data_IF_791326877995
#
_entry.id   IF_791326877995
#
_cell.length_a   1.000
_cell.length_b   1.000
_cell.length_c   1.000
_cell.angle_alpha   90.00
_cell.angle_beta   90.00
_cell.angle_gamma   90.00
#
_symmetry.space_group_name_H-M   'P 1'
#
loop_
_entity.id
_entity.type
_entity.pdbx_description
1 polymer ?
#
# COMPACT_ATOMS: atom_id res chain seq x y z
N UNK A 1 4.32 18.91 -46.18
CA UNK A 1 4.99 19.85 -45.24
C UNK A 1 6.77 19.92 -45.23
N UNK A 2 6.83 21.35 -46.20
CA UNK A 2 8.56 20.93 -45.99
C UNK A 2 8.36 21.24 -44.71
N UNK A 3 9.78 20.63 -44.01
CA UNK A 3 9.89 20.30 -42.11
C UNK A 3 10.52 21.99 -42.71
N UNK A 4 10.22 22.79 -41.78
CA UNK A 4 11.03 24.24 -40.91
C UNK A 4 12.21 24.02 -40.50
N UNK A 5 13.49 25.27 -41.10
CA UNK A 5 14.99 25.05 -40.83
C UNK A 5 15.12 25.19 -39.14
N UNK A 6 15.09 24.16 -38.39
CA UNK A 6 15.23 24.20 -37.40
C UNK A 6 16.70 25.21 -36.74
N UNK A 7 16.80 25.72 -35.57
CA UNK A 7 17.96 26.56 -35.29
C UNK A 7 18.12 26.01 -33.51
N UNK A 8 19.42 26.04 -33.08
CA UNK A 8 19.59 25.65 -31.87
C UNK A 8 20.37 26.81 -31.70
N UNK A 9 19.49 27.63 -30.87
CA UNK A 9 19.83 28.79 -29.85
C UNK A 9 20.18 28.41 -28.24
N UNK A 10 21.34 29.26 -28.18
CA UNK A 10 22.51 29.03 -26.87
C UNK A 10 21.85 30.40 -25.83
N UNK A 11 21.11 30.57 -24.28
CA UNK A 11 21.04 31.52 -23.92
C UNK A 11 21.70 31.16 -21.93
N UNK A 12 23.07 31.62 -21.93
CA UNK A 12 23.21 31.54 -20.90
C UNK A 12 22.39 31.80 -19.57
N UNK A 13 21.86 32.70 -19.70
CA UNK A 13 20.77 32.76 -18.38
C UNK A 13 19.43 32.60 -18.95
N UNK A 14 18.72 31.35 -19.42
CA UNK A 14 17.04 31.64 -20.18
C UNK A 14 16.40 32.13 -19.08
N UNK A 15 15.39 32.70 -19.86
CA UNK A 15 14.08 33.20 -18.95
C UNK A 15 13.18 31.65 -18.28
N UNK A 16 12.80 32.14 -17.20
CA UNK A 16 11.98 31.24 -16.37
C UNK A 16 11.02 30.42 -17.04
N UNK A 17 10.10 31.32 -18.55
CA UNK A 17 9.36 30.56 -19.24
C UNK A 17 9.93 29.76 -19.73
N UNK A 18 11.22 29.87 -20.35
CA UNK A 18 11.73 28.55 -21.69
C UNK A 18 12.44 27.53 -20.71
N UNK A 19 12.92 27.68 -19.64
CA UNK A 19 13.00 26.59 -18.65
C UNK A 19 11.58 25.71 -18.46
N UNK A 20 10.67 26.60 -17.68
CA UNK A 20 9.67 25.70 -17.92
C UNK A 20 8.83 25.28 -18.74
N UNK A 21 8.81 25.97 -19.78
CA UNK A 21 8.63 24.99 -21.60
C UNK A 21 8.92 23.43 -21.37
N UNK A 22 10.37 23.49 -20.88
CA UNK A 22 11.25 22.26 -21.22
C UNK A 22 10.81 21.27 -20.28
N UNK A 23 11.05 21.73 -18.92
CA UNK A 23 10.15 20.91 -18.04
C UNK A 23 8.98 20.49 -18.01
N UNK A 24 8.25 21.18 -18.55
CA UNK A 24 6.48 20.80 -18.44
C UNK A 24 6.59 19.77 -19.51
N UNK A 25 6.75 20.06 -20.62
CA UNK A 25 7.00 19.50 -21.71
C UNK A 25 7.45 17.95 -21.78
N UNK A 26 8.66 17.92 -20.89
CA UNK A 26 9.30 16.58 -20.70
C UNK A 26 8.36 15.87 -19.34
N UNK A 27 7.77 16.66 -18.73
CA UNK A 27 6.95 15.82 -17.93
C UNK A 27 5.69 15.43 -18.25
N UNK A 28 5.34 16.14 -18.96
CA UNK A 28 3.86 15.90 -20.02
C UNK A 28 4.43 14.32 -20.62
N UNK A 29 5.54 14.42 -21.45
CA UNK A 29 6.01 13.26 -21.93
C UNK A 29 6.12 12.43 -21.03
N UNK A 30 6.76 12.52 -20.21
CA UNK A 30 7.05 11.25 -19.64
C UNK A 30 5.60 10.43 -18.45
N UNK A 31 4.32 11.44 -18.37
CA UNK A 31 3.44 11.01 -17.51
C UNK A 31 2.49 10.05 -18.71
N UNK A 32 3.01 10.38 -20.63
CA UNK A 32 2.19 9.97 -21.24
C UNK A 32 2.92 8.42 -21.82
N UNK A 33 4.17 8.85 -21.49
CA UNK A 33 4.92 6.85 -21.56
C UNK A 33 5.17 6.15 -20.40
N UNK A 34 4.83 6.65 -19.17
CA UNK A 34 4.83 5.87 -18.02
C UNK A 34 3.46 5.70 -17.21
N UNK A 35 3.00 6.14 -17.63
CA UNK A 35 1.20 6.54 -17.34
C UNK A 35 1.16 6.91 -15.38
N UNK A 36 2.73 7.18 -14.91
CA UNK A 36 2.90 7.41 -13.53
C UNK A 36 2.47 9.09 -13.79
N UNK A 37 1.92 9.42 -12.54
CA UNK A 37 1.49 10.81 -11.98
C UNK A 37 2.80 11.41 -12.25
N UNK A 38 2.86 13.55 -12.02
CA UNK A 38 3.29 14.13 -12.61
C UNK A 38 4.42 14.18 -11.06
N UNK A 39 5.71 14.52 -11.55
CA UNK A 39 6.64 14.61 -10.83
C UNK A 39 6.20 15.81 -9.95
N UNK A 40 6.80 15.46 -8.49
CA UNK A 40 6.21 17.29 -7.87
C UNK A 40 7.30 17.41 -6.35
N UNK A 41 7.32 18.65 -6.15
CA UNK A 41 8.39 18.59 -5.23
C UNK A 41 8.09 18.74 -3.82
N UNK A 42 9.06 18.35 -2.57
CA UNK A 42 8.75 18.59 -1.49
C UNK A 42 9.53 19.44 -0.10
N UNK A 43 9.06 19.69 0.65
CA UNK A 43 9.84 20.58 1.28
C UNK A 43 10.33 20.11 2.83
N UNK A 44 10.45 20.10 3.59
CA UNK A 44 10.71 20.19 4.78
C UNK A 44 11.63 21.54 5.29
N UNK A 45 10.92 21.53 6.48
CA UNK A 45 11.92 23.11 7.33
C UNK A 45 11.99 23.05 8.43
N UNK A 46 13.17 23.43 9.35
CA UNK A 46 12.85 23.77 10.62
C UNK A 46 12.75 24.79 10.93
N UNK A 47 11.91 24.75 11.88
CA UNK A 47 11.53 26.93 12.36
C UNK A 47 11.33 26.97 13.73
N UNK A 48 12.15 28.07 14.23
CA UNK A 48 11.99 28.32 16.29
C UNK A 48 10.18 28.58 16.30
N UNK A 49 10.67 28.61 17.46
CA UNK A 49 9.33 29.31 18.04
C UNK A 49 9.12 30.61 17.70
N UNK A 50 10.25 32.14 18.28
CA UNK A 50 9.77 33.14 17.53
C UNK A 50 9.64 32.83 15.77
N UNK A 51 9.70 32.01 14.84
CA UNK A 51 9.49 31.88 13.76
C UNK A 51 10.75 32.21 12.72
N UNK A 52 12.42 31.67 13.25
CA UNK A 52 12.96 32.12 12.21
C UNK A 52 13.31 30.82 11.23
N UNK A 53 14.06 30.29 10.57
CA UNK A 53 14.11 29.63 10.17
C UNK A 53 15.48 28.91 9.99
N UNK A 54 15.24 27.86 10.74
CA UNK A 54 17.08 27.07 11.17
C UNK A 54 17.52 25.63 10.58
N UNK A 55 16.75 25.76 9.00
CA UNK A 55 17.06 24.28 8.41
C UNK A 55 15.73 24.11 7.57
N UNK A 56 16.20 23.25 6.22
CA UNK A 56 15.24 22.76 5.69
C UNK A 56 16.10 21.10 5.02
N UNK A 57 15.08 20.61 4.15
CA UNK A 57 15.41 19.53 3.59
C UNK A 57 14.26 19.77 2.09
N UNK A 58 14.98 19.72 0.65
CA UNK A 58 14.20 19.78 -0.60
C UNK A 58 14.34 18.46 -1.19
N UNK A 59 13.57 18.07 -1.87
CA UNK A 59 13.39 16.68 -2.81
C UNK A 59 12.42 16.93 -3.59
N UNK A 60 12.29 15.69 -4.40
CA UNK A 60 11.06 15.55 -5.48
C UNK A 60 10.58 14.19 -5.63
N UNK A 61 9.09 13.92 -5.50
CA UNK A 61 8.30 12.07 -5.56
C UNK A 61 8.14 11.85 -7.37
N UNK A 62 8.89 10.81 -7.56
CA UNK A 62 8.34 10.45 -8.96
C UNK A 62 8.86 9.03 -8.92
N UNK A 63 7.84 8.50 -10.14
CA UNK A 63 8.25 7.08 -9.81
C UNK A 63 8.25 6.08 -8.86
N UNK A 64 7.64 5.98 -7.79
CA UNK A 64 7.72 5.90 -6.58
C UNK A 64 9.13 5.86 -6.02
N UNK A 65 9.81 6.69 -6.14
CA UNK A 65 11.29 7.47 -5.23
C UNK A 65 10.86 9.02 -4.92
N UNK A 66 11.48 8.95 -3.46
CA UNK A 66 11.87 10.03 -3.27
C UNK A 66 13.70 10.99 -3.57
N UNK A 67 13.41 11.98 -4.34
CA UNK A 67 15.07 12.05 -4.50
C UNK A 67 15.30 13.12 -3.41
N UNK A 68 16.08 13.24 -3.05
CA UNK A 68 16.43 14.45 -1.67
C UNK A 68 17.52 15.41 -2.46
N UNK A 69 17.51 16.37 -2.92
CA UNK A 69 18.58 17.23 -3.54
C UNK A 69 19.10 18.55 -2.68
N UNK A 70 18.69 18.76 -1.49
CA UNK A 70 19.17 19.55 -0.46
C UNK A 70 19.11 19.03 1.01
N UNK A 71 19.81 18.98 1.70
CA UNK A 71 19.89 18.75 2.93
C UNK A 71 20.65 20.34 3.69
N UNK A 72 20.06 21.48 4.37
CA UNK A 72 21.43 22.14 5.21
C UNK A 72 20.48 22.40 6.39
N UNK A 73 21.34 22.41 7.93
CA UNK A 73 20.70 22.73 9.19
C UNK A 73 21.85 24.08 9.57
N UNK A 74 21.30 25.25 10.09
CA UNK A 74 22.05 26.30 10.90
C UNK A 74 22.94 25.91 11.45
N UNK A 75 24.49 26.24 11.59
CA UNK A 75 25.50 25.70 12.48
C UNK A 75 25.23 25.85 14.15
N UNK A 76 24.64 26.97 14.40
CA UNK A 76 24.01 26.79 15.86
C UNK A 76 23.31 25.70 16.51
N UNK A 77 22.56 24.94 15.41
CA UNK A 77 21.16 23.73 15.79
C UNK A 77 22.35 22.89 15.34
N UNK A 78 23.30 22.70 15.10
CA UNK A 78 23.77 21.23 14.15
C UNK A 78 24.44 20.39 15.82
N UNK A 79 24.33 19.23 15.30
CA UNK A 79 24.49 17.89 16.34
C UNK A 79 23.22 17.73 17.15
N UNK A 80 22.45 18.17 17.27
CA UNK A 80 21.07 17.89 17.93
C UNK A 80 19.75 16.98 16.89
N UNK A 81 20.63 16.15 16.35
CA UNK A 81 19.80 15.15 15.70
C UNK A 81 18.81 15.88 14.49
N UNK A 82 18.83 17.26 14.24
CA UNK A 82 17.78 18.26 13.28
C UNK A 82 17.85 17.68 11.99
N UNK A 83 19.08 17.14 11.40
CA UNK A 83 19.37 16.46 9.73
C UNK A 83 18.60 15.34 10.01
N UNK A 84 18.57 14.54 11.32
CA UNK A 84 17.82 13.35 11.43
C UNK A 84 16.84 13.23 11.32
N UNK A 85 15.76 14.13 12.35
CA UNK A 85 14.58 14.65 12.08
C UNK A 85 13.84 15.29 10.52
N UNK A 86 14.51 15.77 9.49
CA UNK A 86 14.34 16.03 8.21
C UNK A 86 14.10 15.02 7.31
N UNK A 87 15.01 13.92 7.43
CA UNK A 87 15.30 12.83 7.06
C UNK A 87 13.88 11.95 7.10
N UNK A 88 13.93 11.57 8.55
CA UNK A 88 12.62 11.09 8.84
C UNK A 88 11.49 11.65 8.13
N UNK A 89 11.01 12.58 8.71
CA UNK A 89 9.52 13.49 8.06
C UNK A 89 10.10 13.47 6.42
N UNK A 90 10.44 13.30 5.77
CA UNK A 90 11.06 13.31 4.30
C UNK A 90 10.83 11.52 3.59
N UNK A 91 11.08 10.65 4.30
CA UNK A 91 11.51 9.17 4.21
C UNK A 91 9.85 8.58 4.52
N UNK A 92 9.41 9.13 5.56
CA UNK A 92 7.88 8.95 6.12
C UNK A 92 6.72 9.54 5.06
N UNK A 93 6.81 10.66 4.91
CA UNK A 93 6.13 10.62 3.89
C UNK A 93 6.44 10.27 2.70
N UNK A 94 7.64 10.05 2.14
CA UNK A 94 7.34 9.46 0.76
C UNK A 94 7.09 7.96 1.30
N UNK A 95 7.49 7.24 2.03
CA UNK A 95 6.24 5.73 2.33
C UNK A 95 4.88 6.13 2.31
N UNK A 96 4.19 7.22 2.90
CA UNK A 96 3.47 7.54 2.59
C UNK A 96 2.32 8.05 1.07
N UNK A 97 3.44 8.42 0.22
CA UNK A 97 2.90 8.69 -1.01
C UNK A 97 3.40 7.44 -1.90
N UNK A 98 3.85 5.82 -1.25
CA UNK A 98 3.93 4.71 -2.00
C UNK A 98 5.14 4.46 -2.47
N UNK A 99 5.99 5.32 -2.35
CA UNK A 99 7.72 5.81 -2.40
C UNK A 99 8.30 4.42 -1.68
N UNK A 100 8.99 3.19 -2.88
CA UNK A 100 9.46 2.53 -2.02
C UNK A 100 11.28 2.64 -1.84
N UNK A 101 11.57 3.69 -2.18
CA UNK A 101 13.00 4.19 -2.26
C UNK A 101 12.97 4.93 -1.95
N UNK A 102 14.43 6.16 -1.75
CA UNK A 102 14.79 7.38 -1.77
C UNK A 102 16.41 7.15 -2.20
N UNK A 103 16.45 8.07 -3.40
CA UNK A 103 18.21 8.60 -3.68
C UNK A 103 18.54 9.79 -2.81
N UNK A 104 20.15 10.13 -3.25
CA UNK A 104 20.53 11.42 -3.14
C UNK A 104 22.16 11.66 -3.10
N UNK A 105 21.90 12.33 -3.60
CA UNK A 105 23.54 12.59 -4.02
C UNK A 105 24.56 13.23 -2.79
N UNK A 106 25.64 12.88 -3.08
CA UNK A 106 26.65 13.72 -2.10
C UNK A 106 28.00 13.77 -1.85
N UNK A 107 28.93 14.51 -1.64
CA UNK A 107 30.10 14.61 -2.17
C UNK A 107 30.99 14.70 -0.57
N UNK A 108 32.62 14.19 -1.15
CA UNK A 108 33.44 13.25 -0.26
C UNK A 108 33.67 14.80 0.96
N UNK A 109 33.51 15.87 0.68
CA UNK A 109 33.79 17.06 1.85
C UNK A 109 32.25 17.18 2.44
N UNK A 110 31.54 16.36 1.72
CA UNK A 110 29.71 16.37 2.66
C UNK A 110 29.55 15.31 3.38
N UNK A 111 28.33 15.25 4.06
CA UNK A 111 27.88 14.32 4.85
C UNK A 111 27.65 12.59 4.52
N UNK A 112 28.46 11.95 3.58
CA UNK A 112 28.46 10.51 3.72
C UNK A 112 28.09 9.55 4.68
N UNK A 113 28.81 9.85 5.51
CA UNK A 113 28.98 8.68 6.70
C UNK A 113 27.55 9.05 7.38
N UNK A 114 26.50 10.60 7.45
CA UNK A 114 25.21 10.71 8.22
C UNK A 114 24.59 10.06 7.04
N UNK A 115 24.26 9.42 5.81
CA UNK A 115 23.29 8.87 5.21
C UNK A 115 23.43 7.39 5.39
N UNK A 116 25.05 6.74 5.24
CA UNK A 116 25.19 5.77 5.59
C UNK A 116 24.59 5.19 6.89
N UNK A 117 24.63 5.38 7.92
CA UNK A 117 24.25 5.53 9.28
C UNK A 117 22.71 5.67 9.56
N UNK A 118 21.76 6.23 8.09
CA UNK A 118 20.98 5.98 8.39
C UNK A 118 20.23 4.76 7.37
N UNK A 119 20.80 4.07 7.03
CA UNK A 119 20.60 2.64 6.12
C UNK A 119 20.70 3.20 4.55
N UNK A 120 21.28 3.98 4.21
CA UNK A 120 21.78 4.74 2.73
C UNK A 120 23.18 3.95 2.04
N UNK A 121 22.92 3.14 0.95
CA UNK A 121 24.10 2.32 0.68
C UNK A 121 24.33 3.37 -0.75
N UNK A 122 25.64 3.06 -0.69
CA UNK A 122 26.34 3.72 -2.25
C UNK A 122 25.99 3.02 -3.31
N UNK A 123 26.04 3.24 -4.45
CA UNK A 123 25.27 2.05 -5.73
C UNK A 123 26.35 2.88 -7.29
N UNK A 124 26.52 4.25 -6.85
CA UNK A 124 27.55 4.79 -7.65
C UNK A 124 28.45 5.72 -7.00
N UNK A 125 29.68 6.00 -7.79
CA UNK A 125 30.50 7.21 -7.33
C UNK A 125 30.97 7.51 -8.83
N UNK A 126 31.28 9.27 -8.70
CA UNK A 126 31.66 9.78 -9.64
C UNK A 126 33.30 10.49 -9.07
N UNK A 127 34.26 9.91 -9.83
CA UNK A 127 35.59 10.39 -9.27
C UNK A 127 36.04 11.36 -9.74
N UNK A 128 36.97 12.54 -8.96
CA UNK A 128 37.52 13.60 -9.56
C UNK A 128 36.51 15.07 -9.57
N UNK A 129 35.56 14.72 -9.07
CA UNK A 129 34.23 15.76 -8.86
C UNK A 129 33.64 16.53 -7.91
N UNK A 130 34.17 17.66 -7.38
CA UNK A 130 35.10 18.15 -8.40
C UNK A 130 36.59 17.94 -8.24
N UNK A 131 37.26 18.49 -8.76
CA UNK A 131 38.61 17.59 -9.13
C UNK A 131 39.80 17.49 -7.35
N UNK A 132 40.10 16.20 -7.45
CA UNK A 132 40.57 15.74 -5.91
C UNK A 132 39.57 15.32 -4.99
N UNK A 133 38.35 15.37 -5.13
CA UNK A 133 36.86 14.91 -4.60
C UNK A 133 36.52 13.91 -5.11
N UNK A 134 35.47 12.99 -4.68
CA UNK A 134 34.39 12.45 -5.40
C UNK A 134 32.64 12.29 -4.85
N UNK A 135 31.76 12.52 -5.96
CA UNK A 135 30.21 12.33 -5.70
C UNK A 135 30.15 10.85 -5.84
N UNK A 136 29.50 10.68 -4.54
CA UNK A 136 28.20 9.46 -4.38
C UNK A 136 26.99 9.83 -4.52
N UNK A 137 26.27 8.84 -5.09
CA UNK A 137 24.99 8.68 -5.35
C UNK A 137 24.51 7.46 -4.41
N UNK A 138 23.61 7.44 -3.55
CA UNK A 138 23.27 6.89 -2.70
C UNK A 138 21.33 6.43 -2.76
N UNK A 139 20.94 5.36 -2.27
CA UNK A 139 20.34 4.59 -2.20
C UNK A 139 19.43 3.99 -1.07
N UNK A 140 18.04 4.35 -0.82
CA UNK A 140 18.04 3.52 0.68
C UNK A 140 16.16 2.73 0.13
N UNK A 141 16.25 1.90 0.44
CA UNK A 141 14.67 1.20 0.60
C UNK A 141 14.03 1.51 1.72
N UNK A 142 12.79 2.43 1.57
CA UNK A 142 12.24 2.73 2.24
C UNK A 142 11.20 1.83 3.11
N UNK A 143 10.75 0.41 2.34
CA UNK A 143 9.85 -0.19 2.67
C UNK A 143 10.56 -1.93 2.48
N UNK A 144 10.25 -2.57 3.49
CA UNK A 144 10.84 -4.37 3.42
C UNK A 144 10.27 -4.73 1.90
N UNK A 145 11.13 -5.62 1.67
CA UNK A 145 10.93 -6.49 0.43
C UNK A 145 9.68 -7.64 1.25
N UNK A 146 8.27 -7.49 0.35
CA UNK A 146 7.53 -8.44 0.52
C UNK A 146 8.71 -10.21 0.36
N UNK A 147 8.40 -10.92 1.42
CA UNK A 147 8.63 -12.17 1.32
C UNK A 147 8.17 -13.12 0.47
N UNK A 148 8.81 -14.14 -0.37
CA UNK A 148 8.96 -15.02 -1.29
C UNK A 148 7.51 -15.47 -1.10
N UNK A 149 7.01 -16.49 0.12
CA UNK A 149 6.00 -16.75 0.04
C UNK A 149 5.12 -16.50 0.21
N UNK A 150 5.00 -14.70 0.44
CA UNK A 150 3.81 -13.83 0.09
C UNK A 150 3.23 -13.77 -1.01
N UNK A 151 4.68 -13.60 -1.61
CA UNK A 151 4.58 -13.33 -3.23
C UNK A 151 3.88 -14.60 -3.70
N UNK A 152 4.56 -15.74 -3.34
CA UNK A 152 3.62 -17.28 -3.81
C UNK A 152 2.40 -17.03 -3.73
N UNK A 153 1.84 -16.81 -2.65
CA UNK A 153 0.04 -16.51 -2.26
C UNK A 153 -0.69 -15.82 -3.06
N UNK A 154 0.14 -14.62 -3.29
CA UNK A 154 -0.43 -13.44 -4.08
C UNK A 154 -0.02 -13.81 -5.82
N UNK A 155 1.23 -14.14 -6.59
CA UNK A 155 0.37 -14.89 -7.85
C UNK A 155 -0.79 -15.92 -8.16
N UNK A 156 -0.64 -16.65 -6.95
CA UNK A 156 -1.89 -18.00 -6.68
C UNK A 156 -3.32 -17.31 -6.94
N UNK A 157 -3.32 -16.39 -6.06
CA UNK A 157 -4.59 -15.64 -5.83
C UNK A 157 -4.89 -14.75 -6.77
N UNK A 158 -4.13 -13.92 -7.39
CA UNK A 158 -4.29 -12.85 -8.19
C UNK A 158 -3.87 -12.92 -9.47
N UNK A 159 -3.56 -14.25 -9.74
CA UNK A 159 -2.06 -14.11 -11.14
C UNK A 159 -0.90 -13.99 -10.96
N UNK A 160 -0.20 -14.58 -11.90
CA UNK A 160 1.74 -14.38 -12.26
C UNK A 160 1.53 -12.51 -12.25
N UNK A 161 2.79 -11.61 -12.18
CA UNK A 161 3.75 -10.93 -12.48
C UNK A 161 3.28 -10.55 -13.87
N UNK A 162 3.37 -11.44 -14.65
CA UNK A 162 3.40 -11.37 -16.77
C UNK A 162 1.89 -11.19 -16.60
N UNK A 163 0.72 -11.69 -15.77
CA UNK A 163 -0.87 -11.93 -16.29
C UNK A 163 -1.62 -10.53 -16.53
N UNK A 164 -1.38 -10.13 -17.53
CA UNK A 164 -2.22 -8.65 -18.25
C UNK A 164 -4.02 -8.43 -17.37
N UNK A 165 -4.40 -9.89 -16.78
CA UNK A 165 -5.43 -9.18 -16.06
C UNK A 165 -5.24 -9.54 -14.20
N UNK A 166 -3.69 -9.90 -14.15
CA UNK A 166 -3.87 -9.38 -12.31
C UNK A 166 -4.18 -8.30 -11.88
N UNK A 167 -4.01 -7.19 -12.50
CA UNK A 167 -5.25 -6.43 -11.18
C UNK A 167 -6.50 -6.03 -11.71
N UNK A 168 -7.37 -7.23 -12.45
CA UNK A 168 -8.83 -7.24 -12.60
C UNK A 168 -9.09 -8.50 -11.78
N UNK A 169 -10.84 -7.64 -11.68
CA UNK A 169 -11.87 -8.86 -10.66
C UNK A 169 -11.48 -10.07 -11.05
N UNK A 170 -11.42 -11.10 -10.14
CA UNK A 170 -11.80 -12.55 -11.08
C UNK A 170 -12.97 -13.01 -10.28
N UNK A 171 -13.63 -13.99 -11.23
CA UNK A 171 -14.82 -14.30 -10.52
C UNK A 171 -14.68 -15.71 -9.19
N UNK A 172 -13.52 -16.26 -9.63
CA UNK A 172 -12.98 -17.70 -8.63
C UNK A 172 -12.77 -16.77 -7.05
N UNK A 173 -12.32 -15.52 -6.90
CA UNK A 173 -12.61 -15.02 -5.54
C UNK A 173 -14.19 -15.34 -4.69
N UNK A 174 -14.90 -15.43 -5.99
CA UNK A 174 -16.37 -15.51 -4.90
C UNK A 174 -17.42 -16.35 -5.72
N UNK A 175 -16.80 -17.36 -6.47
CA UNK A 175 -17.42 -18.62 -6.91
C UNK A 175 -16.25 -19.70 -7.56
N UNK A 176 -15.80 -19.89 -5.93
CA UNK A 176 -14.51 -20.98 -6.17
C UNK A 176 -15.19 -22.12 -6.93
N UNK A 177 -14.25 -23.09 -6.89
CA UNK A 177 -14.65 -24.66 -7.35
C UNK A 177 -14.09 -25.43 -6.49
N UNK A 178 -14.16 -26.78 -6.63
CA UNK A 178 -13.68 -27.62 -5.03
C UNK A 178 -12.20 -27.74 -6.00
N UNK A 179 -11.68 -27.97 -6.97
CA UNK A 179 -10.29 -28.20 -7.52
C UNK A 179 -9.77 -26.72 -7.22
N UNK A 180 -10.14 -25.51 -7.19
CA UNK A 180 -9.03 -24.42 -6.58
C UNK A 180 -9.07 -24.48 -5.17
N UNK A 181 -10.08 -24.74 -4.39
CA UNK A 181 -10.59 -24.77 -2.95
C UNK A 181 -9.31 -25.88 -2.27
N UNK A 182 -9.22 -27.44 -2.97
CA UNK A 182 -8.07 -28.24 -2.61
C UNK A 182 -6.81 -27.67 -2.96
N UNK A 183 -6.61 -27.38 -4.37
CA UNK A 183 -5.32 -26.73 -4.54
C UNK A 183 -4.78 -25.76 -3.59
N UNK A 184 -5.79 -24.59 -3.17
CA UNK A 184 -5.35 -23.49 -2.50
C UNK A 184 -5.09 -24.13 -0.62
N UNK A 185 -6.09 -25.60 -0.26
CA UNK A 185 -5.23 -26.53 0.61
C UNK A 185 -4.21 -26.81 0.75
N UNK A 186 -4.17 -27.74 -0.39
CA UNK A 186 -2.86 -28.41 -0.71
C UNK A 186 -1.45 -27.67 -0.02
N UNK A 187 -1.24 -26.05 -1.18
CA UNK A 187 -0.21 -25.28 -1.15
C UNK A 187 -0.27 -24.37 0.08
N UNK A 188 -1.29 -23.76 0.59
CA UNK A 188 -1.31 -22.71 1.91
C UNK A 188 -1.65 -23.56 3.14
N UNK A 189 -1.99 -24.55 3.58
CA UNK A 189 -2.98 -25.24 4.52
C UNK A 189 -1.56 -25.10 5.63
N UNK A 190 -0.05 -25.09 5.37
CA UNK A 190 0.54 -25.02 6.71
C UNK A 190 1.10 -23.38 6.85
N UNK A 191 1.02 -22.36 6.02
CA UNK A 191 1.07 -20.88 5.89
C UNK A 191 -0.12 -20.56 6.55
N UNK A 192 -1.12 -21.09 6.98
CA UNK A 192 -2.58 -20.92 7.24
C UNK A 192 -2.66 -21.35 8.58
N UNK A 193 -1.68 -22.31 9.23
CA UNK A 193 -1.66 -22.86 10.50
C UNK A 193 -0.43 -21.40 10.94
N UNK A 194 0.40 -21.59 10.48
CA UNK A 194 1.49 -20.37 10.58
C UNK A 194 1.03 -19.31 11.39
N UNK A 195 0.41 -18.82 10.09
CA UNK A 195 -0.64 -17.28 10.19
C UNK A 195 -1.63 -16.74 11.64
N UNK A 196 -2.42 -18.48 11.80
CA UNK A 196 -3.40 -18.25 12.78
C UNK A 196 -2.67 -18.40 13.89
N UNK A 197 -1.20 -18.91 13.68
CA UNK A 197 -0.21 -19.51 15.14
C UNK A 197 0.48 -18.21 15.60
N UNK A 198 0.23 -17.02 14.68
CA UNK A 198 0.86 -15.60 14.42
C UNK A 198 2.48 -15.68 14.65
N UNK A 199 2.92 -16.98 14.14
CA UNK A 199 4.52 -16.65 13.04
C UNK A 199 4.69 -15.83 11.99
N UNK A 200 3.42 -15.57 11.54
CA UNK A 200 3.72 -15.11 9.77
C UNK A 200 3.76 -13.30 10.33
N UNK A 201 3.52 -12.61 11.37
CA UNK A 201 3.32 -11.28 11.94
C UNK A 201 4.22 -10.46 11.75
N UNK A 202 5.62 -11.18 10.86
CA UNK A 202 6.51 -10.00 9.99
C UNK A 202 6.35 -10.07 8.95
N UNK A 203 5.03 -9.97 8.20
CA UNK A 203 4.59 -10.01 6.88
C UNK A 203 4.11 -8.66 7.20
N UNK A 204 3.50 -7.85 7.99
CA UNK A 204 2.86 -6.75 8.30
C UNK A 204 3.84 -6.02 7.87
N UNK A 205 5.21 -6.24 7.91
CA UNK A 205 6.07 -5.09 7.51
C UNK A 205 6.03 -4.37 6.08
N UNK A 206 5.46 -4.95 4.89
CA UNK A 206 5.35 -4.17 3.71
C UNK A 206 3.29 -4.17 3.43
N UNK A 207 3.43 -3.37 2.18
CA UNK A 207 1.32 -3.40 1.85
C UNK A 207 1.33 -4.88 1.35
N UNK A 208 2.25 -5.80 0.73
CA UNK A 208 2.00 -7.07 -0.41
C UNK A 208 2.22 -8.09 0.79
N UNK A 209 2.88 -7.80 1.58
CA UNK A 209 3.30 -8.87 3.05
C UNK A 209 1.80 -9.18 4.04
N UNK A 210 1.27 -7.81 4.35
CA UNK A 210 0.01 -7.49 4.72
C UNK A 210 -0.46 -8.28 4.28
N UNK A 211 -1.03 -7.99 2.69
CA UNK A 211 -2.24 -8.36 2.42
C UNK A 211 -1.90 -9.71 1.97
N UNK A 212 -0.88 -10.41 1.87
CA UNK A 212 -1.10 -11.83 2.11
C UNK A 212 -1.48 -12.59 2.97
N UNK A 213 -0.75 -11.68 4.59
CA UNK A 213 -1.28 -12.05 5.66
C UNK A 213 -2.98 -12.08 6.14
N UNK A 214 -3.52 -11.01 5.38
CA UNK A 214 -4.83 -10.39 5.27
C UNK A 214 -5.70 -12.15 4.61
N UNK A 215 -5.11 -12.54 3.43
CA UNK A 215 -6.04 -13.89 2.31
C UNK A 215 -5.76 -14.69 3.61
N UNK A 216 -4.88 -15.17 3.99
CA UNK A 216 -4.19 -16.40 4.83
C UNK A 216 -5.33 -16.45 6.33
N UNK A 217 -5.54 -15.05 6.89
CA UNK A 217 -6.38 -15.20 7.83
C UNK A 217 -7.92 -15.20 7.64
N UNK A 218 -8.09 -14.50 6.19
CA UNK A 218 -9.52 -14.07 6.13
C UNK A 218 -9.87 -15.14 4.66
N UNK A 219 -9.64 -14.83 3.91
CA UNK A 219 -10.02 -16.04 2.37
C UNK A 219 -9.88 -16.99 2.27
N UNK A 220 -8.60 -17.37 2.75
CA UNK A 220 -7.88 -18.67 2.62
C UNK A 220 -9.17 -19.76 3.54
N UNK A 221 -9.24 -19.56 4.54
CA UNK A 221 -10.04 -20.51 5.93
C UNK A 221 -11.33 -20.64 5.12
N UNK A 222 -11.82 -19.63 4.43
CA UNK A 222 -13.64 -19.72 4.10
C UNK A 222 -13.25 -20.81 2.54
N UNK A 223 -12.38 -21.16 2.19
CA UNK A 223 -11.91 -22.00 0.87
C UNK A 223 -11.47 -23.45 1.55
N UNK A 224 -10.94 -23.46 2.08
CA UNK A 224 -9.80 -24.79 2.67
C UNK A 224 -10.92 -25.17 3.70
N UNK A 225 -11.68 -24.85 4.44
CA UNK A 225 -12.47 -25.29 5.53
C UNK A 225 -13.83 -25.15 5.34
N UNK A 226 -14.13 -24.91 4.48
CA UNK A 226 -15.84 -24.84 3.93
C UNK A 226 -16.61 -25.59 4.56
N UNK A 227 -17.83 -25.19 5.22
CA UNK A 227 -18.79 -26.16 5.97
C UNK A 227 -17.73 -26.34 7.62
N UNK A 228 -17.04 -25.99 8.24
CA UNK A 228 -16.59 -25.86 9.31
C UNK A 228 -16.40 -24.93 10.13
N UNK A 229 -16.45 -24.91 11.05
CA UNK A 229 -16.50 -23.84 12.38
C UNK A 229 -15.12 -23.15 12.31
N UNK A 230 -14.13 -24.00 11.55
CA UNK A 230 -12.60 -23.31 11.33
C UNK A 230 -12.23 -22.68 10.15
N UNK A 231 -13.26 -22.17 9.61
CA UNK A 231 -13.58 -21.28 8.43
C UNK A 231 -13.70 -19.66 8.81
N UNK A 232 -14.08 -19.94 10.12
CA UNK A 232 -13.92 -18.24 10.98
C UNK A 232 -13.12 -18.02 12.00
N UNK A 233 -12.28 -19.23 12.56
CA UNK A 233 -11.51 -19.41 13.20
C UNK A 233 -10.49 -18.34 13.32
N UNK A 234 -10.32 -17.40 12.83
CA UNK A 234 -9.17 -16.73 12.20
C UNK A 234 -9.69 -15.23 12.20
N UNK A 235 -11.14 -15.03 12.08
CA UNK A 235 -11.30 -13.70 11.35
C UNK A 235 -11.02 -12.40 12.61
N UNK A 236 -11.26 -12.69 13.98
CA UNK A 236 -10.53 -11.93 14.41
C UNK A 236 -9.05 -11.54 14.45
N UNK A 237 -7.84 -12.50 14.33
CA UNK A 237 -7.09 -12.24 13.86
C UNK A 237 -6.81 -11.33 12.88
N UNK A 238 -7.51 -11.82 11.92
CA UNK A 238 -7.45 -10.63 10.61
C UNK A 238 -8.14 -9.87 10.56
N UNK A 239 -9.24 -9.42 11.61
CA UNK A 239 -9.81 -8.21 11.60
C UNK A 239 -8.59 -6.71 12.32
N UNK A 240 -7.63 -7.62 13.52
CA UNK A 240 -6.90 -6.39 13.99
C UNK A 240 -5.18 -6.77 13.17
N UNK A 241 -5.22 -7.44 12.26
CA UNK A 241 -3.94 -7.34 11.15
C UNK A 241 -4.89 -6.37 10.14
N UNK A 242 -5.82 -6.53 9.87
CA UNK A 242 -6.34 -5.23 8.47
C UNK A 242 -6.57 -3.73 9.50
N UNK A 243 -6.36 -4.11 10.42
CA UNK A 243 -6.51 -2.40 11.28
C UNK A 243 -5.27 -1.77 11.05
N UNK A 244 -4.39 -2.46 11.41
CA UNK A 244 -2.77 -2.60 11.74
C UNK A 244 -2.06 -2.07 9.98
N UNK A 245 -2.73 -2.75 9.19
CA UNK A 245 -2.45 -2.08 7.57
C UNK A 245 -3.42 -0.84 7.59
N UNK A 246 -4.22 -1.32 7.51
CA UNK A 246 -5.31 0.39 7.54
C UNK A 246 -4.08 1.43 8.35
N UNK A 247 -4.32 1.79 9.39
CA UNK A 247 -2.57 2.89 10.00
C UNK A 247 -1.93 2.90 9.34
N UNK A 248 -1.61 1.98 8.26
CA UNK A 248 0.13 2.36 7.95
C UNK A 248 0.19 2.99 6.66
N UNK A 249 -1.68 3.06 6.31
CA UNK A 249 -2.28 3.65 4.70
C UNK A 249 -1.56 2.32 3.46
N UNK A 250 -1.64 0.97 3.86
CA UNK A 250 -0.97 -0.17 2.84
C UNK A 250 -2.19 -0.65 1.56
N UNK A 251 -3.35 -0.30 2.38
CA UNK A 251 -4.48 -0.66 1.47
C UNK A 251 -4.23 0.48 0.06
N UNK A 252 -3.50 1.85 0.13
CA UNK A 252 -3.46 2.77 -0.93
C UNK A 252 -2.38 2.35 -1.82
N UNK A 253 -1.59 1.60 -1.48
CA UNK A 253 0.06 1.17 -1.94
C UNK A 253 -0.16 -0.46 -2.85
N UNK A 254 -1.46 -0.68 -2.62
CA UNK A 254 -1.77 -1.83 -3.94
C UNK A 254 -2.63 -1.23 -5.07
N UNK A 255 -2.61 -2.01 -5.74
CA UNK A 255 -3.56 -2.05 -7.10
C UNK A 255 -5.12 -2.00 -6.51
N UNK A 256 -5.74 -1.24 -7.39
CA UNK A 256 -7.32 -0.94 -6.43
C UNK A 256 -8.24 -1.91 -6.35
N UNK A 257 -8.65 -2.97 -7.30
CA UNK A 257 -8.75 -4.21 -7.23
C UNK A 257 -8.51 -5.34 -6.09
N UNK A 258 -7.03 -4.95 -5.47
CA UNK A 258 -6.87 -6.25 -4.21
C UNK A 258 -7.43 -5.13 -2.83
N UNK A 259 -7.81 -3.93 -3.10
CA UNK A 259 -8.24 -3.04 -1.71
C UNK A 259 -9.43 -3.34 -1.31
N UNK A 260 -10.31 -4.00 -1.48
CA UNK A 260 -11.19 -5.24 -1.20
C UNK A 260 -11.13 -6.25 0.19
N UNK A 261 -10.29 -6.71 -0.35
CA UNK A 261 -9.24 -8.05 0.98
C UNK A 261 -8.82 -6.96 1.90
N UNK A 262 -8.21 -6.10 2.40
CA UNK A 262 -7.99 -5.24 3.57
C UNK A 262 -9.42 -5.11 4.23
N UNK A 263 -10.42 -4.57 3.27
CA UNK A 263 -11.94 -3.78 4.57
C UNK A 263 -12.66 -5.36 4.41
N UNK A 264 -12.73 -6.46 3.40
CA UNK A 264 -13.66 -8.05 3.92
C UNK A 264 -13.53 -8.33 5.62
N UNK A 265 -12.10 -7.83 5.91
CA UNK A 265 -12.08 -8.40 7.49
C UNK A 265 -13.34 -7.84 8.66
N UNK A 266 -13.19 -6.70 8.26
CA UNK A 266 -14.41 -5.84 8.99
C UNK A 266 -15.41 -6.34 8.55
N UNK A 267 -15.64 -6.17 7.01
CA UNK A 267 -17.27 -7.32 6.74
C UNK A 267 -17.35 -8.42 7.33
N UNK A 268 -17.03 -9.13 7.77
CA UNK A 268 -16.96 -10.39 8.22
C UNK A 268 -17.25 -10.42 10.09
N UNK A 269 -16.83 -9.39 10.33
CA UNK A 269 -16.62 -9.37 11.78
C UNK A 269 -18.27 -9.09 12.54
N UNK A 270 -18.59 -9.65 13.16
CA UNK A 270 -20.04 -9.64 14.45
C UNK A 270 -20.03 -8.32 15.14
N UNK A 271 -19.30 -7.15 14.52
CA UNK A 271 -18.96 -5.83 15.62
C UNK A 271 -20.00 -4.94 14.86
N UNK A 272 -20.65 -4.21 15.33
CA UNK A 272 -21.55 -2.74 14.08
C UNK A 272 -20.74 -2.21 14.24
N UNK A 273 -19.82 -1.25 14.80
CA UNK A 273 -18.70 -0.92 14.48
C UNK A 273 -17.73 -0.83 13.09
N UNK A 274 -17.44 -2.28 13.37
CA UNK A 274 -16.52 -2.94 12.17
C UNK A 274 -17.02 -3.32 10.84
N UNK A 275 -18.64 -3.22 11.05
CA UNK A 275 -19.51 -3.05 9.62
C UNK A 275 -19.79 -1.61 9.17
N UNK A 276 -19.65 -0.37 10.19
CA UNK A 276 -20.15 0.57 9.30
C UNK A 276 -18.78 1.44 8.88
N UNK A 277 -17.49 0.83 9.34
CA UNK A 277 -16.19 1.19 9.05
C UNK A 277 -16.32 0.13 7.46
N UNK A 278 -16.87 -1.13 7.44
CA UNK A 278 -16.42 -1.99 6.04
C UNK A 278 -17.32 -0.73 4.96
N UNK A 279 -18.87 -0.43 5.31
CA UNK A 279 -19.18 0.03 4.49
C UNK A 279 -18.90 1.77 3.79
N UNK A 280 -18.13 2.27 4.93
CA UNK A 280 -17.23 3.47 4.12
C UNK A 280 -16.12 2.84 3.76
N UNK A 281 -15.18 2.00 3.86
CA UNK A 281 -13.63 1.74 2.80
C UNK A 281 -14.38 0.99 1.97
N UNK A 282 -15.61 0.23 1.79
CA UNK A 282 -15.96 0.05 0.44
C UNK A 282 -16.97 1.26 -0.42
N UNK A 283 -17.25 2.29 0.37
CA UNK A 283 -17.54 2.99 -0.35
C UNK A 283 -16.97 4.27 -1.41
N UNK A 284 -15.82 3.92 -0.66
CA UNK A 284 -14.04 4.82 -1.15
C UNK A 284 -14.13 4.08 -1.89
N UNK A 285 -13.96 2.87 -2.81
CA UNK A 285 -13.51 2.26 -3.64
C UNK A 285 -13.75 2.82 -4.80
N UNK A 286 -13.02 2.94 -6.38
CA UNK A 286 -13.67 3.19 -7.33
C UNK A 286 -14.62 2.35 -8.18
N UNK A 287 -15.54 3.06 -8.42
CA UNK A 287 -16.70 2.65 -8.77
C UNK A 287 -15.93 1.55 -10.51
N UNK A 288 -16.52 0.16 -10.01
CA UNK A 288 -16.23 -0.33 -11.58
C UNK A 288 -17.42 -0.75 -12.28
N UNK A 289 -17.62 -0.36 -13.24
CA UNK A 289 -18.99 -0.78 -13.97
C UNK A 289 -19.18 -2.27 -14.13
N UNK A 290 -18.43 -2.96 -14.29
CA UNK A 290 -18.45 -4.47 -14.42
C UNK A 290 -18.53 -5.26 -12.77
N UNK A 291 -18.47 -4.66 -11.72
CA UNK A 291 -19.41 -5.04 -10.71
C UNK A 291 -20.72 -4.42 -10.74
N UNK A 292 -21.51 -4.40 -11.00
CA UNK A 292 -22.85 -4.46 -11.20
C UNK A 292 -23.91 -4.40 -9.41
N UNK A 293 -23.22 -2.60 -8.97
CA UNK A 293 -23.87 -2.28 -7.80
C UNK A 293 -23.59 -3.55 -6.62
N UNK A 294 -23.02 -4.56 -6.45
CA UNK A 294 -23.19 -5.94 -5.75
C UNK A 294 -22.38 -5.66 -4.29
N UNK A 295 -21.48 -4.93 -4.06
CA UNK A 295 -20.71 -4.68 -3.35
C UNK A 295 -21.29 -3.62 -2.43
N UNK A 296 -22.12 -2.93 -3.19
CA UNK A 296 -22.46 -1.88 -2.02
C UNK A 296 -23.99 -2.49 -1.90
N UNK A 297 -24.39 -3.75 -2.27
CA UNK A 297 -26.01 -4.13 -1.90
C UNK A 297 -25.77 -5.00 -0.51
N UNK A 298 -24.15 -5.87 -0.39
CA UNK A 298 -23.82 -6.68 -0.06
C UNK A 298 -23.66 -5.68 1.33
N UNK A 299 -23.03 -4.50 1.65
CA UNK A 299 -22.96 -3.89 2.43
C UNK A 299 -23.61 -3.63 3.69
N UNK A 300 -24.99 -2.71 3.13
CA UNK A 300 -25.94 -2.08 3.78
C UNK A 300 -27.00 -3.62 4.73
N UNK A 301 -27.10 -4.83 3.67
CA UNK A 301 -27.80 -6.07 4.41
C UNK A 301 -27.30 -6.45 5.19
N UNK A 302 -25.62 -6.16 5.72
CA UNK A 302 -25.27 -6.95 6.74
C UNK A 302 -25.06 -6.13 8.20
N UNK A 303 -24.80 -4.67 7.88
CA UNK A 303 -25.25 -3.85 8.86
C UNK A 303 -26.65 -3.72 9.09
N UNK A 304 -27.52 -4.11 8.91
CA UNK A 304 -28.57 -4.26 9.72
C UNK A 304 -29.30 -5.59 10.16
N UNK A 305 -28.21 -6.59 10.00
CA UNK A 305 -28.44 -8.20 10.41
C UNK A 305 -27.62 -7.87 11.85
N UNK A 306 -26.36 -7.26 12.04
CA UNK A 306 -25.68 -7.27 13.13
C UNK A 306 -26.08 -6.36 13.96
N UNK A 307 -26.71 -5.05 13.39
CA UNK A 307 -27.63 -4.37 14.12
C UNK A 307 -28.67 -5.04 14.73
N UNK A 308 -29.55 -5.60 14.11
CA UNK A 308 -30.57 -6.59 14.50
C UNK A 308 -30.62 -7.65 15.72
N UNK A 309 -29.42 -8.01 15.50
CA UNK A 309 -28.61 -9.61 15.95
C UNK A 309 -27.85 -9.77 16.34
N UNK A 310 -26.66 -8.65 16.44
CA UNK A 310 -25.94 -8.86 17.42
C UNK A 310 -24.41 -9.56 16.42
N UNK A 311 -24.62 -10.56 15.84
CA UNK A 311 -24.27 -11.45 15.05
C UNK A 311 -24.79 -11.96 13.64
N UNK A 312 -24.78 -12.76 12.74
CA UNK A 312 -24.38 -13.20 11.36
C UNK A 312 -25.52 -14.92 11.83
N UNK A 313 -26.97 -14.78 11.54
CA UNK A 313 -27.98 -15.85 12.19
C UNK A 313 -27.15 -17.02 11.21
N UNK A 314 -26.75 -17.13 9.69
CA UNK A 314 -27.05 -18.18 9.07
C UNK A 314 -25.28 -18.88 9.43
N UNK A 315 -23.97 -18.73 10.34
CA UNK A 315 -23.19 -19.13 11.00
C UNK A 315 -23.81 -19.40 12.33
N UNK A 316 -25.36 -19.48 13.09
CA UNK A 316 -25.46 -20.03 14.28
C UNK A 316 -25.13 -22.24 14.23
N UNK A 317 -25.70 -22.55 13.31
CA UNK A 317 -25.16 -24.33 12.83
C UNK A 317 -23.96 -24.49 12.98
N UNK A 318 -23.13 -24.01 11.86
CA UNK A 318 -21.80 -24.28 12.09
C UNK A 318 -20.78 -23.82 13.01
N UNK A 319 -21.63 -22.41 13.97
CA UNK A 319 -20.53 -22.56 15.47
C UNK A 319 -21.08 -23.11 16.47
N UNK A 320 -22.36 -23.94 16.34
CA UNK A 320 -22.98 -24.40 17.99
C UNK A 320 -23.80 -23.52 18.69
N UNK A 321 -23.84 -22.65 17.43
CA UNK A 321 -25.13 -21.74 18.28
C UNK A 321 -26.56 -21.64 18.41
N UNK A 322 -27.18 -21.56 19.47
CA UNK A 322 -28.69 -21.70 19.21
C UNK A 322 -29.38 -20.38 18.44
N UNK A 323 -30.20 -20.69 17.50
CA UNK A 323 -31.00 -19.44 16.95
C UNK A 323 -31.86 -19.07 17.43
N UNK A 324 -32.56 -17.93 17.95
CA UNK A 324 -33.81 -17.38 18.37
C UNK A 324 -34.45 -17.54 17.48
N UNK A 325 -35.58 -17.38 17.53
CA UNK A 325 -37.16 -17.19 16.75
C UNK A 325 -37.03 -16.26 15.71
N UNK A 326 -36.67 -15.22 16.39
CA UNK A 326 -36.74 -14.14 15.55
C UNK A 326 -35.25 -14.18 14.24
N UNK A 327 -34.65 -15.00 14.53
CA UNK A 327 -33.17 -15.77 13.94
C UNK A 327 -33.78 -16.51 12.98
N UNK A 328 -34.81 -17.25 13.12
CA UNK A 328 -35.21 -18.61 12.04
C UNK A 328 -35.99 -17.82 11.47
N UNK A 329 -36.85 -16.95 11.92
CA UNK A 329 -37.93 -15.95 10.79
C UNK A 329 -37.47 -15.07 9.73
N UNK A 330 -36.20 -14.78 10.17
CA UNK A 330 -35.28 -13.74 8.86
C UNK A 330 -34.84 -14.80 8.25
N UNK A 331 -34.16 -15.87 8.74
CA UNK A 331 -33.78 -16.68 7.90
C UNK A 331 -34.62 -17.44 6.83
N UNK A 332 -35.56 -17.35 7.21
CA UNK A 332 -36.71 -18.44 6.33
C UNK A 332 -37.36 -17.75 5.29
N UNK A 333 -37.39 -16.08 5.43
CA UNK A 333 -37.49 -14.69 4.81
C UNK A 333 -36.72 -14.95 3.45
N UNK A 334 -35.28 -14.58 3.95
CA UNK A 334 -34.08 -14.45 2.78
C UNK A 334 -34.50 -15.55 2.00
N UNK A 335 -34.51 -16.96 2.55
CA UNK A 335 -34.38 -18.24 1.62
C UNK A 335 -35.46 -17.82 0.41
N UNK A 336 -36.50 -17.03 0.62
CA UNK A 336 -37.82 -16.98 -0.32
C UNK A 336 -37.63 -15.97 -1.15
N UNK A 337 -36.49 -15.17 -1.24
CA UNK A 337 -35.66 -13.54 -1.53
C UNK A 337 -34.59 -14.03 -2.78
N UNK A 338 -34.30 -15.44 -2.51
CA UNK A 338 -33.01 -15.29 -3.21
C UNK A 338 -33.35 -16.96 -4.47
#
# INVERSE_FOLDING_TARGET
MRVEKLEIVFDPLPPEQLTRFVTESLASFNVAATGLSAWYPVGFFLKSRSGEWLGGLLGNIWGGWLHVTHLWVASAVRRQRHGTRLMQAAEAYAVERGCIGATLETTSFEARPFYEKRGYEVFATLDDYPPGHSKFFLRKRLMPLTPDRAKSLLDFWFGPEADPDREQPRPIWFKSTDEFDAALRREFLADYEAAAGGSLRSWEASPEGALALLLLLDQVPRNIFRGSPRAYASDAAARDAADRALDRGFDHLVPPAWRLFFYMPFHHSENLADQRRSLALFNALPRNPDRGGSLRRYGCAYIEVIERFGRFPHRNEILGRVSTPAEIAFMAERKQSS
#
